data_IF_516160357394
#
_entry.id   IF_516160357394
#
_cell.length_a   1.000
_cell.length_b   1.000
_cell.length_c   1.000
_cell.angle_alpha   90.00
_cell.angle_beta   90.00
_cell.angle_gamma   90.00
#
_symmetry.space_group_name_H-M   'P 1'
#
loop_
_entity.id
_entity.type
_entity.pdbx_description
1 polymer ?
#
# COMPACT_ATOMS: atom_id res chain seq x y z
N UNK A 1 -15.01 31.13 -30.42
CA UNK A 1 -14.03 30.38 -29.66
C UNK A 1 -13.61 29.28 -30.74
N UNK A 2 -12.26 30.02 -30.49
CA UNK A 2 -11.04 29.30 -31.68
C UNK A 2 -10.07 27.76 -31.28
N UNK A 3 -10.12 27.16 -31.84
CA UNK A 3 -10.01 25.70 -31.66
C UNK A 3 -8.68 26.31 -30.69
N UNK A 4 -7.53 26.67 -30.97
CA UNK A 4 -6.71 26.76 -29.52
C UNK A 4 -7.74 27.48 -28.05
N UNK A 5 -8.27 28.26 -28.11
CA UNK A 5 -9.28 28.43 -26.89
C UNK A 5 -9.62 27.44 -26.42
N UNK A 6 -10.56 26.16 -26.45
CA UNK A 6 -10.73 24.79 -26.19
C UNK A 6 -9.56 24.22 -25.70
N UNK A 7 -8.40 24.20 -26.11
CA UNK A 7 -7.50 23.20 -26.26
C UNK A 7 -6.95 23.81 -24.57
N UNK A 8 -6.58 25.31 -24.55
CA UNK A 8 -6.54 26.19 -23.31
C UNK A 8 -6.96 25.93 -22.04
N UNK A 9 -8.81 25.60 -22.39
CA UNK A 9 -9.57 25.38 -21.43
C UNK A 9 -9.63 23.99 -21.20
N UNK A 10 -9.57 23.46 -21.97
CA UNK A 10 -9.33 21.71 -21.71
C UNK A 10 -7.78 21.48 -20.69
N UNK A 11 -6.83 22.29 -20.89
CA UNK A 11 -5.51 21.88 -20.10
C UNK A 11 -5.67 22.86 -18.85
N UNK A 12 -6.19 23.63 -18.48
CA UNK A 12 -6.58 24.08 -17.55
C UNK A 12 -7.61 23.39 -16.46
N UNK A 13 -8.67 22.60 -16.83
CA UNK A 13 -9.53 21.86 -16.29
C UNK A 13 -8.34 20.45 -16.17
N UNK A 14 -7.68 20.05 -16.50
CA UNK A 14 -6.79 18.92 -16.86
C UNK A 14 -5.88 19.10 -15.10
N UNK A 15 -5.14 20.55 -15.23
CA UNK A 15 -4.87 21.34 -14.30
C UNK A 15 -4.99 21.20 -12.76
N UNK A 16 -6.12 21.38 -12.98
CA UNK A 16 -7.45 21.70 -11.83
C UNK A 16 -7.74 20.27 -11.21
N UNK A 17 -7.64 19.14 -12.13
CA UNK A 17 -7.70 17.49 -11.66
C UNK A 17 -6.65 17.41 -11.10
N UNK A 18 -5.30 18.38 -11.49
CA UNK A 18 -4.04 16.94 -11.09
C UNK A 18 -3.97 16.79 -9.66
N UNK A 19 -3.90 17.70 -8.44
CA UNK A 19 -4.00 17.49 -7.47
C UNK A 19 -4.96 16.75 -6.55
N UNK A 20 -6.09 16.13 -7.34
CA UNK A 20 -7.04 15.02 -6.13
C UNK A 20 -6.31 13.88 -7.11
N UNK A 21 -6.29 13.77 -8.50
CA UNK A 21 -5.20 12.49 -8.68
C UNK A 21 -4.14 12.26 -8.30
N UNK A 22 -3.52 13.43 -7.76
CA UNK A 22 -2.47 13.09 -7.23
C UNK A 22 -3.01 12.22 -5.10
N UNK A 23 -3.93 13.51 -4.52
CA UNK A 23 -4.23 12.94 -3.27
C UNK A 23 -4.43 11.38 -3.75
N UNK A 24 -5.30 10.66 -4.56
CA UNK A 24 -5.86 9.35 -4.81
C UNK A 24 -4.75 8.78 -5.00
N UNK A 25 -4.05 8.82 -5.57
CA UNK A 25 -2.57 8.25 -5.97
C UNK A 25 -1.86 8.05 -4.92
N UNK A 26 -1.50 9.16 -3.30
CA UNK A 26 -0.95 8.68 -2.78
C UNK A 26 -1.79 7.97 -1.35
N UNK A 27 -3.38 8.02 -1.34
CA UNK A 27 -3.65 7.30 -0.56
C UNK A 27 -3.64 5.90 -0.90
N UNK A 28 -4.14 5.60 -2.40
CA UNK A 28 -3.95 4.59 -2.86
C UNK A 28 -2.47 4.10 -2.46
N UNK A 29 -1.58 4.22 -2.67
CA UNK A 29 0.03 3.89 -2.83
C UNK A 29 0.66 3.58 -1.03
N UNK A 30 -0.46 4.52 -0.13
CA UNK A 30 -0.19 4.29 1.37
C UNK A 30 -1.31 3.11 1.67
N UNK A 31 -1.96 2.96 0.92
CA UNK A 31 -2.94 1.45 1.63
C UNK A 31 -2.26 0.30 1.07
N UNK A 32 -2.00 0.16 0.26
CA UNK A 32 -1.12 -0.38 -0.83
C UNK A 32 0.38 -1.22 0.03
N UNK A 33 0.73 0.00 0.21
CA UNK A 33 2.16 -0.16 1.02
C UNK A 33 2.19 -0.92 2.29
N UNK A 34 0.73 -0.43 3.02
CA UNK A 34 0.45 -1.28 4.31
C UNK A 34 0.21 -2.68 4.22
N UNK A 35 -0.65 -3.19 3.58
CA UNK A 35 -1.43 -4.49 2.73
C UNK A 35 -0.44 -5.49 2.76
N UNK A 36 1.27 -4.65 1.90
CA UNK A 36 2.42 -5.71 1.93
C UNK A 36 3.32 -5.76 3.24
N UNK A 37 2.94 -4.88 4.23
CA UNK A 37 3.63 -5.22 5.54
C UNK A 37 2.49 -6.86 6.06
N UNK A 38 1.25 -6.70 6.58
CA UNK A 38 0.92 -7.35 6.62
C UNK A 38 1.17 -9.12 6.48
N UNK A 39 1.58 -9.53 5.08
CA UNK A 39 1.45 -10.63 4.43
C UNK A 39 3.01 -11.04 5.07
N UNK A 40 4.13 -10.57 4.89
CA UNK A 40 5.27 -10.91 5.70
C UNK A 40 4.86 -10.82 7.13
N UNK A 41 4.41 -10.08 7.85
CA UNK A 41 4.31 -10.14 8.93
C UNK A 41 3.81 -11.54 9.78
N UNK A 42 2.54 -12.12 8.60
CA UNK A 42 2.25 -13.36 8.92
C UNK A 42 3.05 -14.58 9.03
N UNK A 43 4.36 -14.49 8.45
CA UNK A 43 5.15 -15.41 8.37
C UNK A 43 6.02 -15.90 9.63
N UNK A 44 6.15 -14.22 9.75
CA UNK A 44 7.45 -14.02 10.73
C UNK A 44 6.76 -14.13 12.27
N UNK A 45 5.45 -13.88 12.68
CA UNK A 45 4.60 -14.00 13.79
C UNK A 45 4.48 -15.34 13.16
N UNK A 46 4.22 -16.39 12.75
CA UNK A 46 3.89 -18.06 12.06
C UNK A 46 5.01 -18.50 12.47
N UNK A 47 6.19 -18.16 12.25
CA UNK A 47 7.90 -18.54 12.42
C UNK A 47 8.12 -18.12 13.89
N UNK A 48 7.98 -17.27 14.74
CA UNK A 48 8.08 -17.11 15.87
C UNK A 48 7.47 -18.07 16.74
N UNK A 49 6.04 -18.55 16.65
CA UNK A 49 5.13 -19.76 17.50
C UNK A 49 5.81 -21.09 16.75
N UNK A 50 6.16 -21.51 15.43
CA UNK A 50 7.03 -22.51 15.65
C UNK A 50 8.26 -22.62 16.48
N UNK A 51 9.10 -21.83 16.18
CA UNK A 51 10.57 -21.80 17.20
C UNK A 51 10.27 -21.89 19.14
N UNK A 52 9.00 -20.92 19.01
CA UNK A 52 8.24 -21.31 20.22
C UNK A 52 7.92 -22.84 21.25
N UNK A 53 7.16 -23.27 20.15
CA UNK A 53 6.39 -24.52 20.04
C UNK A 53 7.89 -25.59 20.13
N UNK A 54 8.95 -25.54 18.86
CA UNK A 54 9.60 -26.50 19.13
C UNK A 54 10.41 -26.43 20.57
N UNK A 55 10.86 -25.70 21.12
CA UNK A 55 11.87 -24.98 22.51
C UNK A 55 10.65 -25.79 23.26
N UNK A 56 9.60 -25.84 23.48
CA UNK A 56 8.91 -26.43 24.59
C UNK A 56 8.75 -27.96 24.14
N UNK A 57 8.95 -28.25 23.39
CA UNK A 57 8.42 -29.44 22.76
C UNK A 57 9.68 -30.23 23.52
N UNK A 58 10.92 -29.56 23.16
CA UNK A 58 12.80 -30.02 23.09
C UNK A 58 12.79 -30.05 24.98
N UNK A 59 12.10 -29.09 25.48
CA UNK A 59 12.24 -29.45 26.89
C UNK A 59 11.17 -30.11 26.81
N UNK A 60 10.03 -30.88 27.51
CA UNK A 60 9.14 -31.54 27.44
C UNK A 60 9.31 -33.01 27.06
N UNK A 61 10.58 -33.44 26.30
CA UNK A 61 10.73 -34.35 25.80
C UNK A 61 12.21 -35.13 26.53
N UNK A 62 12.21 -34.30 27.87
CA UNK A 62 13.18 -35.04 28.61
C UNK A 62 12.63 -35.70 29.66
#
# INVERSE_FOLDING_TARGET
>A
MTIKDKLQTAASAAAGLLPDALMLAGAGGISYGAWLVYVPAGYVVGGLFALAAGVVLARGAK
#
